data_IF_095290382888
#
_entry.id   IF_095290382888
#
_cell.length_a   1.000
_cell.length_b   1.000
_cell.length_c   1.000
_cell.angle_alpha   90.00
_cell.angle_beta   90.00
_cell.angle_gamma   90.00
#
_symmetry.space_group_name_H-M   'P 1'
#
loop_
_entity.id
_entity.type
_entity.pdbx_description
1 polymer ?
#
# COMPACT_ATOMS: atom_id res chain seq x y z
N UNK A 1 -3.83 -8.08 51.14
CA UNK A 1 -4.12 -8.56 49.49
C UNK A 1 -3.79 -7.69 49.02
N UNK A 2 -2.62 -7.94 48.34
CA UNK A 2 -1.50 -6.40 47.44
C UNK A 2 -1.83 -6.76 46.34
N UNK A 3 -2.73 -5.30 46.20
CA UNK A 3 -3.26 -4.34 45.28
C UNK A 3 -2.32 -4.19 44.12
N UNK A 4 -1.37 -4.71 43.74
CA UNK A 4 0.07 -4.51 43.30
C UNK A 4 0.11 -5.30 41.66
N UNK A 5 -1.07 -7.00 41.71
CA UNK A 5 -0.71 -7.59 40.84
C UNK A 5 -1.00 -7.23 39.75
N UNK A 6 -2.69 -6.70 39.64
CA UNK A 6 -3.24 -6.25 38.65
C UNK A 6 -3.18 -5.28 37.63
N UNK A 7 -2.36 -4.47 38.18
CA UNK A 7 -1.66 -3.18 37.35
C UNK A 7 -0.44 -3.72 36.79
N UNK A 8 0.54 -4.99 36.90
CA UNK A 8 1.29 -5.18 35.97
C UNK A 8 0.37 -6.70 34.98
N UNK A 9 -0.86 -7.05 35.37
CA UNK A 9 -1.32 -7.54 34.06
C UNK A 9 -1.72 -6.86 33.09
N UNK A 10 -2.58 -5.99 33.46
CA UNK A 10 -2.85 -4.76 32.76
C UNK A 10 -1.65 -3.90 31.97
N UNK A 11 -0.61 -3.91 32.43
CA UNK A 11 0.59 -3.46 31.13
C UNK A 11 0.82 -4.43 30.43
N UNK A 12 1.40 -5.96 30.88
CA UNK A 12 1.78 -7.26 30.04
C UNK A 12 0.65 -7.95 28.80
N UNK A 13 -0.84 -7.48 29.06
CA UNK A 13 -1.66 -7.43 28.14
C UNK A 13 -1.53 -6.03 27.33
N UNK A 14 -1.60 -5.07 27.80
CA UNK A 14 -1.17 -3.73 26.74
C UNK A 14 -0.34 -3.90 26.11
N UNK A 15 0.86 -4.53 26.26
CA UNK A 15 2.05 -5.11 25.25
C UNK A 15 1.98 -6.01 24.16
N UNK A 16 0.72 -6.89 24.84
CA UNK A 16 0.92 -8.04 24.35
C UNK A 16 -0.10 -7.65 22.71
N UNK A 17 -1.30 -6.88 23.38
CA UNK A 17 -1.81 -5.80 22.19
C UNK A 17 -1.02 -5.15 21.50
N UNK A 18 -0.09 -4.38 21.73
CA UNK A 18 0.55 -3.46 20.61
C UNK A 18 1.57 -4.36 19.74
N UNK A 19 2.04 -5.32 20.46
CA UNK A 19 2.68 -6.30 19.63
C UNK A 19 1.85 -7.01 18.24
N UNK A 20 1.04 -7.48 19.13
CA UNK A 20 -0.36 -8.27 17.97
C UNK A 20 -0.56 -7.33 16.44
N UNK A 21 -1.00 -5.91 17.01
CA UNK A 21 -1.28 -5.07 16.36
C UNK A 21 -0.31 -4.64 14.99
N UNK A 22 0.77 -4.51 16.05
CA UNK A 22 2.26 -4.31 14.92
C UNK A 22 2.51 -5.41 13.99
N UNK A 23 2.15 -7.01 14.84
CA UNK A 23 2.52 -7.91 13.84
C UNK A 23 1.33 -7.98 12.36
N UNK A 24 0.54 -7.71 13.15
CA UNK A 24 -0.77 -7.34 11.70
C UNK A 24 -0.18 -6.26 10.59
N UNK A 25 0.02 -5.30 11.10
CA UNK A 25 0.65 -4.47 10.29
C UNK A 25 2.02 -4.29 9.28
N UNK A 26 2.85 -5.48 10.21
CA UNK A 26 3.71 -5.89 9.39
C UNK A 26 3.49 -7.17 8.38
N UNK A 27 2.61 -7.66 8.33
CA UNK A 27 1.93 -8.52 7.64
C UNK A 27 1.57 -7.91 6.58
N UNK A 28 0.91 -7.26 6.54
CA UNK A 28 0.22 -6.20 5.48
C UNK A 28 1.12 -5.24 4.98
N UNK A 29 2.07 -5.08 5.82
CA UNK A 29 3.52 -4.64 4.47
C UNK A 29 4.49 -5.42 4.20
N UNK A 30 4.86 -6.85 4.41
CA UNK A 30 5.62 -7.55 4.28
C UNK A 30 5.27 -8.80 2.96
N UNK A 31 3.98 -8.74 2.40
CA UNK A 31 3.72 -9.84 1.28
C UNK A 31 4.38 -9.76 0.26
N UNK A 32 5.93 -9.36 0.10
CA UNK A 32 6.87 -9.42 -1.04
C UNK A 32 8.32 -10.63 -0.48
N UNK A 33 7.99 -11.83 -1.27
CA UNK A 33 8.99 -13.00 -0.95
C UNK A 33 8.49 -14.10 -0.40
N UNK A 34 7.41 -14.96 -1.01
CA UNK A 34 7.45 -16.17 -0.55
C UNK A 34 8.35 -16.95 -1.73
N UNK A 35 9.70 -17.10 -1.32
CA UNK A 35 10.54 -17.60 -1.79
C UNK A 35 9.86 -19.29 -1.52
N UNK A 36 9.34 -19.98 -2.48
CA UNK A 36 9.49 -21.57 -2.63
C UNK A 36 10.42 -22.18 -1.68
N UNK A 37 9.54 -23.06 -1.11
CA UNK A 37 10.87 -24.08 -0.71
C UNK A 37 11.43 -24.79 -1.64
N UNK A 38 12.98 -25.04 -2.23
CA UNK A 38 13.54 -25.85 -2.93
C UNK A 38 13.58 -26.86 -2.23
N UNK A 39 12.53 -28.10 -2.90
CA UNK A 39 13.43 -29.65 -2.57
C UNK A 39 14.44 -29.72 -2.67
N UNK A 40 14.92 -30.20 -1.85
CA UNK A 40 16.06 -31.58 -1.63
C UNK A 40 16.30 -32.52 -2.76
N UNK A 41 17.85 -32.37 -3.66
CA UNK A 41 18.04 -33.37 -4.73
C UNK A 41 18.19 -32.62 -5.79
N UNK A 42 19.86 -32.22 -6.06
CA UNK A 42 20.97 -32.57 -7.14
C UNK A 42 21.96 -31.56 -6.15
N UNK A 43 22.45 -32.09 -5.11
CA UNK A 43 24.27 -31.82 -5.23
C UNK A 43 24.87 -32.54 -6.19
N UNK A 44 25.66 -32.02 -6.53
CA UNK A 44 27.10 -32.62 -7.45
C UNK A 44 26.66 -31.84 -8.77
N UNK A 45 26.78 -30.71 -9.40
CA UNK A 45 27.86 -30.20 -10.82
C UNK A 45 27.99 -29.09 -10.93
N UNK A 46 28.41 -28.52 -9.77
CA UNK A 46 29.23 -26.94 -10.22
C UNK A 46 30.64 -27.16 -9.80
N UNK A 47 31.04 -27.82 -9.71
CA UNK A 47 32.25 -27.78 -8.87
C UNK A 47 33.54 -27.74 -9.94
N UNK A 48 33.62 -27.53 -11.11
CA UNK A 48 34.27 -27.88 -11.81
C UNK A 48 33.92 -26.14 -13.14
N UNK A 49 35.12 -24.94 -13.00
CA UNK A 49 35.86 -24.15 -13.71
C UNK A 49 35.78 -22.88 -13.02
N UNK A 50 36.95 -23.19 -12.06
CA UNK A 50 38.00 -22.31 -11.90
C UNK A 50 39.31 -22.51 -12.32
N UNK A 51 39.76 -21.32 -12.33
CA UNK A 51 41.32 -21.59 -13.10
C UNK A 51 41.27 -22.50 -14.57
N UNK A 52 41.44 -21.31 -15.37
CA UNK A 52 41.99 -21.08 -16.93
C UNK A 52 41.87 -19.87 -17.43
N UNK A 53 43.07 -19.14 -17.59
CA UNK A 53 43.40 -18.10 -19.08
C UNK A 53 43.22 -16.28 -18.61
N UNK A 54 43.79 -15.49 -17.80
CA UNK A 54 45.05 -14.43 -18.47
C UNK A 54 44.57 -14.28 -19.69
N UNK A 55 44.48 -12.57 -19.52
CA UNK A 55 44.62 -11.34 -20.74
C UNK A 55 43.62 -10.94 -21.82
N UNK A 56 43.12 -10.40 -21.79
CA UNK A 56 42.51 -9.59 -22.87
C UNK A 56 42.40 -8.28 -22.48
N UNK A 57 43.47 -6.96 -23.20
CA UNK A 57 43.33 -5.55 -22.39
C UNK A 57 42.32 -4.46 -23.35
N UNK A 58 41.74 -3.63 -22.98
CA UNK A 58 40.80 -2.35 -23.66
C UNK A 58 39.50 -2.55 -23.49
N UNK A 59 38.56 -1.91 -22.24
CA UNK A 59 37.80 -0.77 -22.53
C UNK A 59 37.02 -0.51 -23.84
N UNK A 60 35.39 -0.53 -23.27
CA UNK A 60 35.11 0.66 -22.66
C UNK A 60 34.36 0.52 -21.56
N UNK A 61 34.44 1.62 -20.32
CA UNK A 61 33.91 1.88 -19.27
C UNK A 61 32.32 1.90 -19.72
N UNK A 62 31.10 0.53 -19.29
CA UNK A 62 29.61 1.24 -19.33
C UNK A 62 29.49 1.81 -18.32
N UNK A 63 29.78 3.19 -18.70
CA UNK A 63 28.99 4.41 -17.71
C UNK A 63 27.87 3.61 -17.52
N UNK A 64 27.93 3.33 -16.20
CA UNK A 64 26.50 3.13 -15.17
C UNK A 64 26.09 4.65 -15.43
N UNK A 65 25.45 5.02 -15.98
CA UNK A 65 24.52 6.02 -15.68
C UNK A 65 23.97 5.39 -14.53
N UNK A 66 24.09 5.73 -13.40
CA UNK A 66 22.82 5.21 -11.98
C UNK A 66 22.33 6.26 -12.66
N UNK A 67 20.98 5.83 -12.72
CA UNK A 67 19.94 6.80 -12.98
C UNK A 67 19.30 6.91 -11.99
N UNK A 68 19.88 7.68 -11.49
CA UNK A 68 18.86 8.52 -9.97
C UNK A 68 17.50 8.34 -10.04
N UNK A 69 16.69 7.38 -9.53
CA UNK A 69 15.58 7.37 -9.77
C UNK A 69 14.67 8.45 -8.75
N UNK A 70 13.82 9.48 -9.59
CA UNK A 70 12.67 9.87 -8.60
C UNK A 70 12.81 9.82 -7.88
N UNK A 71 12.52 10.80 -6.51
CA UNK A 71 11.91 9.96 -5.37
C UNK A 71 10.36 10.49 -5.59
N UNK A 72 9.65 9.11 -5.19
CA UNK A 72 8.52 8.78 -5.19
C UNK A 72 7.63 9.33 -3.83
N UNK A 73 6.55 10.62 -3.78
CA UNK A 73 6.51 10.21 -2.29
C UNK A 73 4.88 10.16 -2.48
N UNK A 74 4.30 9.60 -1.27
CA UNK A 74 2.62 9.51 -1.18
C UNK A 74 2.09 10.22 -0.02
N UNK A 75 1.57 11.48 -0.10
CA UNK A 75 0.67 11.71 0.75
C UNK A 75 -1.01 11.05 0.97
N UNK A 76 -1.61 10.78 1.85
CA UNK A 76 -2.55 10.27 2.22
C UNK A 76 -3.46 11.09 3.05
N UNK A 77 -4.47 11.46 2.17
CA UNK A 77 -5.79 12.24 3.48
C UNK A 77 -6.81 11.59 3.74
N UNK A 78 -7.06 11.64 5.48
CA UNK A 78 -8.16 10.32 5.91
C UNK A 78 -9.23 11.50 7.09
N UNK A 79 -9.57 12.40 6.46
CA UNK A 79 -10.60 13.10 7.04
C UNK A 79 -11.44 12.03 8.26
N UNK A 80 -12.21 13.14 9.15
CA UNK A 80 -12.98 12.29 10.21
C UNK A 80 -13.70 11.27 9.84
N UNK A 81 -13.77 10.15 10.19
CA UNK A 81 -14.73 8.91 9.24
C UNK A 81 -16.66 10.24 9.49
N UNK A 82 -17.35 9.37 8.92
CA UNK A 82 -18.61 9.88 8.86
C UNK A 82 -19.50 8.27 9.04
N UNK A 83 -20.74 8.77 9.66
CA UNK A 83 -21.76 7.51 10.21
C UNK A 83 -22.97 7.54 8.86
N UNK A 84 -23.13 6.05 8.26
CA UNK A 84 -24.01 5.78 7.22
C UNK A 84 -24.24 4.47 7.40
N UNK A 85 -25.52 3.82 7.34
CA UNK A 85 -25.85 2.64 7.00
C UNK A 85 -26.19 2.01 5.49
N UNK A 86 -26.05 3.34 4.32
CA UNK A 86 -26.36 3.28 3.04
C UNK A 86 -25.30 3.84 2.21
N UNK A 87 -24.28 4.28 2.94
CA UNK A 87 -23.36 5.22 2.34
C UNK A 87 -22.12 4.38 2.34
N UNK A 88 -21.22 4.25 0.76
CA UNK A 88 -20.18 3.46 1.09
C UNK A 88 -18.86 4.45 1.43
N UNK A 89 -17.44 3.81 2.09
CA UNK A 89 -16.55 4.74 2.15
C UNK A 89 -15.98 4.44 0.88
N UNK A 90 -15.33 5.45 0.36
CA UNK A 90 -14.14 5.43 -0.72
C UNK A 90 -13.15 5.85 -0.67
N UNK A 91 -12.36 5.07 -1.61
CA UNK A 91 -10.79 5.76 -2.00
C UNK A 91 -10.92 6.85 -3.39
N UNK A 92 -10.53 8.15 -3.18
CA UNK A 92 -9.52 8.68 -4.19
C UNK A 92 -8.61 9.25 -4.33
N UNK A 93 -7.63 8.74 -5.25
CA UNK A 93 -6.59 9.06 -5.94
C UNK A 93 -6.69 10.42 -6.69
N UNK A 94 -5.72 11.65 -6.75
CA UNK A 94 -5.20 12.92 -7.41
C UNK A 94 -4.44 11.84 -8.52
N UNK A 95 -4.50 12.87 -9.52
CA UNK A 95 -2.96 12.51 -10.48
C UNK A 95 -2.04 12.78 -9.72
N UNK A 96 -0.82 12.22 -10.34
CA UNK A 96 0.42 12.36 -9.47
C UNK A 96 0.93 13.72 -10.39
N UNK A 97 1.74 14.55 -9.55
CA UNK A 97 2.80 15.64 -10.10
C UNK A 97 3.88 14.86 -10.23
N UNK A 98 5.05 15.95 -10.67
CA UNK A 98 6.52 15.99 -10.54
C UNK A 98 7.11 16.85 -11.08
N UNK A 99 8.39 17.60 -10.46
CA UNK A 99 9.34 18.37 -10.53
C UNK A 99 10.49 17.62 -11.60
N UNK A 100 11.25 18.27 -12.15
CA UNK A 100 12.40 17.53 -12.90
C UNK A 100 12.84 18.93 -13.64
N UNK A 101 13.94 18.99 -14.06
CA UNK A 101 15.48 19.72 -14.88
C UNK A 101 15.70 18.93 -15.76
N UNK A 102 16.79 20.24 -16.92
CA UNK A 102 17.16 19.33 -18.02
C UNK A 102 18.49 19.72 -17.80
N UNK A 103 18.98 18.31 -18.10
CA UNK A 103 20.30 17.95 -17.32
C UNK A 103 21.71 17.74 -18.67
N UNK A 104 22.53 18.80 -18.89
CA UNK A 104 23.60 18.86 -19.96
C UNK A 104 24.65 17.73 -20.09
N UNK A 105 24.30 16.77 -21.09
CA UNK A 105 25.45 16.11 -21.58
C UNK A 105 26.33 16.75 -22.23
N UNK A 106 27.09 16.97 -21.84
CA UNK A 106 28.47 17.75 -22.64
C UNK A 106 29.19 17.03 -23.25
N UNK A 107 29.79 15.61 -23.39
CA UNK A 107 29.84 14.40 -24.21
C UNK A 107 29.76 14.30 -25.37
N UNK A 108 28.08 14.71 -25.47
CA UNK A 108 27.08 14.61 -27.29
C UNK A 108 26.52 16.07 -27.26
N UNK A 109 27.38 16.99 -26.86
CA UNK A 109 26.54 18.71 -26.75
C UNK A 109 25.02 18.96 -27.11
N UNK A 110 24.23 18.20 -25.61
CA UNK A 110 22.61 17.74 -25.94
C UNK A 110 22.18 17.78 -23.99
N UNK A 111 20.69 18.53 -24.28
CA UNK A 111 20.57 18.44 -22.98
C UNK A 111 19.12 17.39 -22.75
N UNK A 112 19.12 16.57 -21.92
CA UNK A 112 18.38 15.38 -21.65
C UNK A 112 17.47 16.14 -20.53
N UNK A 113 16.85 15.35 -19.72
CA UNK A 113 15.20 15.59 -19.25
C UNK A 113 15.14 14.49 -17.85
N UNK A 114 15.40 14.77 -16.41
CA UNK A 114 15.44 14.50 -15.76
C UNK A 114 14.36 14.53 -14.36
N UNK A 115 13.74 13.34 -13.93
CA UNK A 115 12.64 13.91 -12.81
C UNK A 115 13.73 14.11 -11.51
N UNK A 116 13.13 14.53 -11.06
CA UNK A 116 13.55 14.76 -9.38
C UNK A 116 12.89 14.30 -7.97
N UNK A 117 11.38 14.85 -8.09
CA UNK A 117 10.12 14.01 -7.36
C UNK A 117 9.26 13.65 -8.12
N UNK A 118 8.53 13.05 -7.73
CA UNK A 118 6.79 12.32 -7.62
C UNK A 118 6.37 12.34 -6.57
N UNK A 119 5.27 13.44 -7.06
CA UNK A 119 4.08 13.25 -5.43
C UNK A 119 2.76 12.78 -6.26
N UNK A 120 2.23 11.28 -5.37
CA UNK A 120 0.78 10.70 -5.26
C UNK A 120 0.06 11.01 -4.39
N UNK A 121 -1.00 12.04 -4.56
CA UNK A 121 -1.62 12.32 -3.43
C UNK A 121 -3.40 11.49 -3.23
N UNK A 122 -3.36 11.06 -2.26
CA UNK A 122 -4.72 10.96 -2.27
C UNK A 122 -5.64 10.66 -1.14
N UNK A 123 -7.33 10.66 -1.11
CA UNK A 123 -8.33 10.80 -0.30
C UNK A 123 -8.64 9.60 0.35
N UNK A 124 -8.87 9.34 1.62
CA UNK A 124 -9.74 7.89 1.85
C UNK A 124 -10.84 8.64 2.83
N UNK A 125 -12.33 8.89 2.34
CA UNK A 125 -13.05 8.83 3.29
C UNK A 125 -13.94 7.36 3.93
N UNK A 126 -13.48 7.54 5.15
CA UNK A 126 -14.08 5.98 5.69
C UNK A 126 -15.78 6.64 5.98
N UNK A 127 -16.56 5.63 5.86
CA UNK A 127 -18.16 5.76 6.17
C UNK A 127 -18.48 4.50 7.06
N UNK A 128 -18.43 4.77 8.47
CA UNK A 128 -18.32 3.69 9.51
C UNK A 128 -20.25 3.55 9.39
N UNK A 129 -20.67 2.65 9.66
CA UNK A 129 -22.56 2.48 9.89
C UNK A 129 -22.26 2.90 11.64
N UNK A 130 -23.94 2.88 11.89
CA UNK A 130 -24.36 3.88 12.96
C UNK A 130 -23.91 2.51 13.78
N UNK A 131 -23.43 3.54 15.26
CA UNK A 131 -22.87 2.32 16.46
C UNK A 131 -23.26 1.49 17.12
N UNK A 132 -24.86 1.27 17.03
CA UNK A 132 -25.58 0.20 17.39
C UNK A 132 -25.12 -1.28 16.38
N UNK A 133 -24.16 -0.74 15.54
CA UNK A 133 -24.19 -1.89 14.11
C UNK A 133 -23.01 -2.31 14.53
N UNK A 134 -21.97 -1.75 15.25
CA UNK A 134 -20.73 -2.58 15.75
C UNK A 134 -20.48 -3.27 17.11
N UNK A 135 -20.15 -4.52 17.09
CA UNK A 135 -20.22 -4.67 18.82
C UNK A 135 -19.22 -4.17 19.60
N UNK A 136 -18.00 -3.32 19.76
CA UNK A 136 -17.30 -2.35 20.58
C UNK A 136 -17.22 -1.06 19.93
N UNK A 137 -18.45 -0.30 20.12
CA UNK A 137 -18.59 0.98 19.09
C UNK A 137 -17.19 2.05 19.30
N UNK A 138 -16.83 2.13 20.86
CA UNK A 138 -15.93 2.54 20.90
C UNK A 138 -14.44 1.99 21.79
N UNK A 139 -13.18 1.91 20.78
CA UNK A 139 -13.05 2.62 20.27
C UNK A 139 -13.23 2.60 18.84
N UNK A 140 -13.29 3.40 17.48
CA UNK A 140 -13.07 3.38 16.26
C UNK A 140 -12.00 1.94 15.88
N UNK A 141 -11.10 1.35 16.56
CA UNK A 141 -10.12 0.52 16.11
C UNK A 141 -10.40 -1.02 16.96
N UNK A 142 -11.85 -1.21 16.98
CA UNK A 142 -12.83 -2.13 17.58
C UNK A 142 -11.93 -3.01 18.62
N UNK A 143 -10.83 -2.15 19.73
CA UNK A 143 -10.41 -2.36 20.33
C UNK A 143 -10.97 -2.45 22.15
N UNK A 144 -12.05 -1.64 22.06
CA UNK A 144 -12.64 -1.03 23.42
C UNK A 144 -13.77 -1.90 23.43
N UNK A 145 -14.48 -2.26 24.69
CA UNK A 145 -15.17 -2.56 25.51
C UNK A 145 -16.36 -3.41 24.57
N UNK A 146 -17.37 -4.49 24.71
CA UNK A 146 -17.95 -5.47 23.54
C UNK A 146 -19.37 -4.65 24.55
N UNK A 147 -19.66 -3.46 24.18
CA UNK A 147 -20.56 -3.01 24.97
C UNK A 147 -22.06 -3.28 23.89
N UNK A 148 -21.87 -3.60 23.06
CA UNK A 148 -23.49 -4.07 22.20
C UNK A 148 -23.53 -5.40 21.88
N UNK A 149 -22.78 -6.21 22.59
CA UNK A 149 -22.91 -7.95 22.62
C UNK A 149 -23.86 -8.11 23.80
N UNK A 150 -24.99 -9.01 23.68
CA UNK A 150 -25.77 -9.50 24.22
C UNK A 150 -25.98 -10.88 24.15
N UNK A 151 -26.65 -11.36 25.14
CA UNK A 151 -26.62 -12.83 24.91
C UNK A 151 -28.02 -13.16 23.73
N UNK A 152 -28.79 -11.59 23.41
CA UNK A 152 -29.60 -12.23 22.12
C UNK A 152 -29.12 -12.26 20.94
N UNK A 153 -28.00 -11.39 20.77
CA UNK A 153 -27.16 -11.08 19.49
C UNK A 153 -26.38 -11.65 19.07
N UNK A 154 -25.76 -12.04 20.41
CA UNK A 154 -24.42 -12.60 20.30
C UNK A 154 -23.66 -13.63 18.97
N UNK A 155 -24.53 -14.90 18.46
CA UNK A 155 -24.82 -15.67 17.80
C UNK A 155 -25.19 -14.98 16.53
N UNK A 156 -26.13 -14.08 16.14
CA UNK A 156 -26.20 -13.24 14.86
C UNK A 156 -25.11 -12.31 14.15
N UNK A 157 -24.26 -11.55 15.36
CA UNK A 157 -23.01 -10.92 15.30
C UNK A 157 -22.07 -12.12 14.88
N UNK A 158 -21.54 -13.35 15.21
CA UNK A 158 -20.36 -14.34 15.21
C UNK A 158 -21.06 -15.28 13.59
N UNK A 159 -22.20 -14.80 13.27
CA UNK A 159 -23.02 -15.18 12.00
C UNK A 159 -22.45 -14.39 10.93
N UNK A 160 -22.77 -12.75 11.19
CA UNK A 160 -22.59 -12.16 10.16
C UNK A 160 -21.09 -12.04 9.81
N UNK A 161 -20.23 -12.02 10.92
CA UNK A 161 -18.52 -11.95 10.69
C UNK A 161 -18.59 -13.56 10.10
N UNK A 162 -19.00 -14.47 10.13
CA UNK A 162 -18.43 -15.22 9.29
C UNK A 162 -19.08 -15.26 7.86
N UNK A 163 -20.33 -15.08 7.87
CA UNK A 163 -20.80 -14.89 5.98
C UNK A 163 -20.38 -13.36 5.49
N UNK A 164 -19.98 -12.40 6.26
CA UNK A 164 -19.51 -11.26 5.37
C UNK A 164 -17.82 -11.27 5.76
N UNK A 165 -16.80 -12.31 5.94
CA UNK A 165 -15.35 -12.00 6.13
C UNK A 165 -14.81 -11.92 5.07
N UNK A 166 -15.03 -12.38 3.53
CA UNK A 166 -14.59 -11.23 2.68
C UNK A 166 -15.85 -10.89 1.83
N UNK A 167 -16.90 -9.94 2.73
CA UNK A 167 -17.95 -9.51 1.91
C UNK A 167 -18.54 -8.32 2.57
N UNK A 168 -19.37 -7.98 2.01
CA UNK A 168 -20.19 -6.35 2.26
C UNK A 168 -20.88 -6.80 3.53
N UNK A 169 -20.68 -5.89 4.66
CA UNK A 169 -21.55 -6.72 6.00
C UNK A 169 -22.97 -6.41 6.02
N UNK A 170 -23.57 -7.22 6.17
CA UNK A 170 -25.15 -6.45 6.17
C UNK A 170 -25.69 -5.85 7.33
N UNK A 171 -25.32 -6.84 8.25
CA UNK A 171 -25.51 -5.73 9.84
C UNK A 171 -24.93 -5.25 10.66
N UNK A 172 -23.81 -6.09 10.94
CA UNK A 172 -22.89 -6.40 11.91
C UNK A 172 -21.47 -6.16 11.11
N UNK A 173 -20.57 -5.12 11.52
CA UNK A 173 -19.30 -5.02 10.88
C UNK A 173 -17.98 -4.80 11.98
N UNK A 174 -16.90 -4.24 11.70
CA UNK A 174 -16.15 -4.14 12.65
C UNK A 174 -14.99 -2.51 11.53
N UNK A 175 -14.88 -1.66 12.54
CA UNK A 175 -14.40 -0.25 12.07
C UNK A 175 -13.23 -0.87 11.30
N UNK A 176 -11.88 -1.16 11.97
CA UNK A 176 -10.98 -1.78 11.04
C UNK A 176 -10.79 -2.66 10.02
N UNK A 177 -12.14 -3.32 9.93
CA UNK A 177 -12.49 -3.75 8.72
C UNK A 177 -12.30 -2.70 7.61
N UNK A 178 -13.08 -2.23 7.58
CA UNK A 178 -13.49 -1.26 6.75
C UNK A 178 -12.43 0.33 6.32
N UNK A 179 -11.41 0.40 7.48
CA UNK A 179 -10.12 1.12 7.18
C UNK A 179 -8.97 0.15 6.49
N UNK A 180 -9.08 -1.34 6.55
CA UNK A 180 -8.55 -2.06 5.74
C UNK A 180 -8.53 -2.18 4.50
N UNK A 181 -9.95 -2.36 4.15
CA UNK A 181 -10.47 -2.39 3.07
C UNK A 181 -9.94 -1.28 1.82
N UNK A 182 -10.10 -0.14 2.32
CA UNK A 182 -9.85 1.37 1.71
C UNK A 182 -8.19 1.21 1.42
N UNK A 183 -7.12 1.04 2.54
CA UNK A 183 -6.25 1.22 2.38
C UNK A 183 -5.89 0.24 1.55
N UNK A 184 -6.39 -1.07 1.04
CA UNK A 184 -5.98 -1.73 0.35
C UNK A 184 -5.81 -1.15 -1.53
N UNK A 185 -6.75 -0.34 -1.40
CA UNK A 185 -7.01 0.19 -2.66
C UNK A 185 -6.32 1.52 -2.92
N UNK A 186 -6.04 2.03 -1.91
CA UNK A 186 -4.49 2.83 -2.22
C UNK A 186 -3.29 2.44 -2.06
N UNK A 187 -2.66 1.75 -1.35
CA UNK A 187 -1.60 0.95 -1.14
C UNK A 187 -1.17 -0.13 -2.35
N UNK A 188 -1.90 -1.38 -2.13
CA UNK A 188 -1.71 -2.15 -2.74
C UNK A 188 -1.93 -2.20 -4.35
N UNK A 189 -3.29 -1.27 -4.63
CA UNK A 189 -3.91 -0.91 -5.81
C UNK A 189 -3.15 0.03 -6.66
N UNK A 190 -3.61 1.41 -5.97
CA UNK A 190 -3.14 2.27 -7.12
C UNK A 190 -1.65 2.96 -6.92
N UNK A 191 -1.07 2.93 -5.66
CA UNK A 191 0.41 3.00 -5.76
C UNK A 191 1.33 2.45 -5.94
N UNK A 192 0.82 0.89 -6.10
CA UNK A 192 1.65 -0.29 -7.01
C UNK A 192 1.57 0.39 -8.60
N UNK A 193 0.77 0.55 -8.86
CA UNK A 193 0.71 1.01 -10.53
C UNK A 193 1.15 2.14 -10.55
N UNK A 194 0.45 3.32 -10.16
CA UNK A 194 1.62 4.55 -10.12
C UNK A 194 3.18 4.53 -10.20
N UNK A 195 3.63 3.72 -9.45
CA UNK A 195 5.11 3.75 -9.09
C UNK A 195 5.69 2.79 -10.77
N UNK A 196 4.93 1.98 -10.82
CA UNK A 196 5.03 1.25 -11.83
C UNK A 196 4.73 1.86 -13.24
N UNK A 197 4.01 3.26 -13.38
CA UNK A 197 4.00 4.07 -14.67
C UNK A 197 5.00 5.13 -13.92
N UNK A 198 5.32 5.57 -13.31
CA UNK A 198 6.79 6.29 -13.15
C UNK A 198 8.05 5.89 -13.61
N UNK A 199 8.08 4.47 -13.44
CA UNK A 199 9.29 4.07 -13.57
C UNK A 199 9.43 3.73 -15.51
N UNK A 200 8.26 3.83 -15.97
CA UNK A 200 8.40 3.52 -17.33
C UNK A 200 8.22 5.30 -17.90
N UNK A 201 7.70 6.29 -17.45
CA UNK A 201 8.36 7.44 -17.53
C UNK A 201 9.50 7.59 -17.49
N UNK A 202 9.64 7.94 -16.72
CA UNK A 202 11.46 8.10 -15.92
C UNK A 202 12.08 7.43 -17.96
N UNK A 203 11.94 5.84 -18.04
CA UNK A 203 12.60 5.69 -19.26
C UNK A 203 12.41 5.90 -20.38
N UNK A 204 10.90 6.71 -20.61
CA UNK A 204 10.81 7.30 -21.51
C UNK A 204 11.32 8.53 -21.76
N UNK A 205 11.41 9.31 -20.53
CA UNK A 205 12.00 11.03 -20.30
C UNK A 205 12.88 10.47 -20.69
N UNK A 206 14.17 9.96 -20.06
CA UNK A 206 15.34 10.23 -20.52
C UNK A 206 15.83 9.74 -21.64
N UNK A 207 14.76 9.39 -22.55
CA UNK A 207 15.25 9.61 -24.23
C UNK A 207 14.60 10.66 -24.99
N UNK A 208 14.02 11.37 -24.50
CA UNK A 208 14.17 13.08 -24.67
C UNK A 208 15.86 13.70 -24.81
N UNK A 209 15.47 15.09 -25.65
CA UNK A 209 17.14 15.22 -25.89
C UNK A 209 16.92 16.58 -27.04
N UNK A 210 17.26 17.77 -26.22
CA UNK A 210 17.27 18.79 -27.34
C UNK A 210 19.29 19.36 -27.64
N UNK A 211 19.54 19.36 -28.52
CA UNK A 211 20.85 20.13 -28.88
C UNK A 211 21.23 21.05 -27.90
N UNK A 212 22.01 20.98 -27.62
CA UNK A 212 22.97 22.71 -27.08
C UNK A 212 23.11 23.43 -28.09
N UNK A 213 23.11 23.35 -29.17
CA UNK A 213 22.93 24.64 -30.54
C UNK A 213 21.54 25.29 -30.09
N UNK A 214 20.18 24.37 -30.16
CA UNK A 214 19.23 24.86 -30.24
C UNK A 214 18.53 25.57 -29.10
N UNK A 215 19.43 24.83 -27.88
CA UNK A 215 19.21 24.87 -26.36
C UNK A 215 20.13 26.09 -26.09
N UNK A 216 20.65 26.82 -25.75
CA UNK A 216 22.17 26.73 -25.60
C UNK A 216 22.29 27.51 -23.78
N UNK A 217 21.00 27.47 -22.86
CA UNK A 217 20.73 27.41 -21.68
C UNK A 217 19.92 26.05 -21.57
N UNK A 218 19.92 25.96 -19.87
CA UNK A 218 19.23 25.00 -19.40
C UNK A 218 17.76 25.57 -19.33
N UNK A 219 17.75 26.79 -19.54
CA UNK A 219 16.25 27.23 -19.45
C UNK A 219 15.35 27.26 -20.57
N UNK A 220 16.51 27.29 -21.66
CA UNK A 220 15.68 26.89 -22.83
C UNK A 220 15.65 25.92 -23.32
N UNK A 221 16.52 24.78 -22.55
CA UNK A 221 16.35 23.31 -22.69
C UNK A 221 14.85 23.17 -22.28
N UNK A 222 14.62 23.25 -20.98
CA UNK A 222 13.73 23.03 -19.86
C UNK A 222 12.11 23.35 -20.79
N UNK A 223 12.44 24.49 -21.59
CA UNK A 223 11.45 24.94 -22.52
C UNK A 223 10.89 24.37 -23.50
N UNK A 224 11.64 23.58 -23.58
CA UNK A 224 11.53 21.98 -24.60
C UNK A 224 11.33 21.08 -24.13
N UNK A 225 11.87 20.68 -23.53
CA UNK A 225 11.46 19.49 -22.99
C UNK A 225 10.97 18.64 -21.85
N UNK A 226 10.49 20.09 -21.18
CA UNK A 226 9.33 19.90 -19.79
C UNK A 226 8.38 19.41 -20.48
N UNK A 227 7.22 20.11 -21.74
CA UNK A 227 6.84 20.03 -21.39
C UNK A 227 6.29 18.20 -22.30
N UNK A 228 7.26 17.85 -23.38
CA UNK A 228 7.55 16.70 -23.66
C UNK A 228 7.63 15.23 -22.53
N UNK A 229 8.41 16.09 -21.37
CA UNK A 229 8.38 15.03 -20.28
C UNK A 229 6.82 14.73 -19.49
N UNK A 230 6.45 16.24 -19.47
CA UNK A 230 4.86 16.22 -19.02
C UNK A 230 3.94 15.10 -19.68
N UNK A 231 4.22 15.40 -21.07
CA UNK A 231 3.11 14.32 -21.89
C UNK A 231 3.28 13.42 -21.83
N UNK A 232 4.45 12.62 -21.63
CA UNK A 232 5.08 11.49 -21.39
C UNK A 232 4.44 10.81 -20.64
N UNK A 233 4.79 11.22 -19.14
CA UNK A 233 4.76 11.25 -17.81
C UNK A 233 2.98 11.08 -17.50
N UNK A 234 2.60 12.48 -18.17
CA UNK A 234 0.41 12.21 -17.97
C UNK A 234 0.05 10.89 -18.46
N UNK A 235 0.96 10.58 -19.33
CA UNK A 235 0.41 9.07 -20.46
C UNK A 235 0.39 8.23 -20.24
N UNK A 236 1.71 7.69 -19.09
CA UNK A 236 2.12 6.89 -18.30
C UNK A 236 1.06 6.64 -16.70
N UNK A 237 0.50 7.91 -16.38
CA UNK A 237 0.10 7.97 -15.30
C UNK A 237 -1.62 7.81 -15.78
N UNK A 238 -1.85 7.98 -16.63
CA UNK A 238 -3.21 8.08 -17.44
C UNK A 238 -3.75 6.52 -17.60
N UNK A 239 -2.37 5.93 -17.57
CA UNK A 239 -3.00 4.20 -18.49
C UNK A 239 -2.63 3.59 -17.00
N UNK A 240 -2.07 4.37 -15.95
CA UNK A 240 -2.19 3.64 -14.62
C UNK A 240 -3.66 3.43 -13.79
N UNK A 241 -3.96 4.67 -14.24
CA UNK A 241 -5.49 5.46 -13.42
C UNK A 241 -6.51 4.72 -14.34
N UNK A 242 -6.48 4.15 -15.83
CA UNK A 242 -7.57 3.41 -16.39
C UNK A 242 -7.44 2.05 -15.44
N UNK A 243 -6.09 1.39 -15.17
CA UNK A 243 -5.97 -0.14 -14.76
C UNK A 243 -6.50 -0.16 -14.09
N UNK A 244 -6.65 1.20 -12.89
CA UNK A 244 -6.65 1.01 -11.31
C UNK A 244 -8.44 0.94 -11.28
N UNK A 245 -9.20 2.07 -11.93
CA UNK A 245 -10.69 2.48 -12.10
C UNK A 245 -11.09 1.03 -13.16
N UNK A 246 -10.25 -0.02 -13.44
CA UNK A 246 -10.89 -1.28 -13.77
C UNK A 246 -10.98 -2.38 -13.01
N UNK A 247 -10.50 -2.02 -11.95
CA UNK A 247 -10.06 -2.98 -10.82
C UNK A 247 -11.75 -3.50 -10.08
N UNK A 248 -11.78 -4.37 -9.60
CA UNK A 248 -13.08 -4.53 -9.09
C UNK A 248 -13.41 -4.49 -7.23
N UNK A 249 -14.44 -3.99 -6.99
CA UNK A 249 -14.69 -3.85 -5.62
C UNK A 249 -15.96 -4.77 -5.32
N UNK A 250 -15.69 -5.80 -6.13
CA UNK A 250 -17.49 -6.71 -5.16
C UNK A 250 -16.91 -7.65 -4.10
N UNK A 251 -17.89 -8.49 -3.56
CA UNK A 251 -17.83 -9.29 -2.30
C UNK A 251 -16.64 -10.56 -2.97
N UNK A 252 -15.32 -10.79 -2.17
CA UNK A 252 -14.30 -11.80 -2.26
C UNK A 252 -13.36 -11.08 -3.23
N UNK A 253 -13.39 -10.21 -3.77
CA UNK A 253 -12.32 -8.66 -4.58
C UNK A 253 -11.28 -8.82 -3.19
N UNK A 254 -9.80 -8.42 -4.05
CA UNK A 254 -9.03 -8.33 -2.82
C UNK A 254 -8.62 -7.56 -1.68
N UNK A 255 -9.50 -6.25 -2.07
CA UNK A 255 -9.52 -5.79 -1.00
C UNK A 255 -10.92 -5.88 0.42
N UNK A 256 -12.03 -6.91 -0.20
CA UNK A 256 -12.73 -7.42 0.89
C UNK A 256 -11.81 -8.68 1.30
N UNK A 257 -11.00 -9.51 1.04
CA UNK A 257 -10.28 -10.46 1.48
C UNK A 257 -9.07 -9.53 2.27
N UNK A 258 -8.56 -8.51 2.12
CA UNK A 258 -7.67 -7.84 3.64
C UNK A 258 -8.39 -7.38 4.50
N UNK A 259 -9.76 -7.14 4.91
CA UNK A 259 -10.36 -6.65 5.53
C UNK A 259 -10.75 -7.92 6.65
N UNK A 260 -10.44 -9.60 5.97
CA UNK A 260 -10.59 -10.49 6.83
C UNK A 260 -9.88 -10.84 8.40
N UNK A 261 -8.53 -10.11 8.42
CA UNK A 261 -8.32 -10.12 9.51
C UNK A 261 -8.91 -9.40 10.75
N UNK A 262 -9.35 -8.60 10.51
CA UNK A 262 -9.99 -7.61 11.25
C UNK A 262 -11.33 -8.21 11.83
N UNK A 263 -12.00 -8.99 11.21
CA UNK A 263 -13.25 -9.28 11.06
C UNK A 263 -12.84 -10.62 12.07
N UNK A 264 -11.65 -11.18 11.82
CA UNK A 264 -11.62 -12.16 12.45
C UNK A 264 -11.29 -12.66 13.95
N UNK A 265 -10.51 -11.55 14.08
CA UNK A 265 -9.98 -10.88 15.34
C UNK A 265 -11.28 -10.54 16.20
N UNK A 266 -12.02 -9.56 15.76
CA UNK A 266 -13.43 -9.01 16.60
C UNK A 266 -13.69 -10.07 17.04
N UNK A 267 -14.04 -11.33 16.06
CA UNK A 267 -14.86 -12.56 16.25
C UNK A 267 -14.52 -12.96 17.30
N UNK A 268 -13.41 -13.06 17.20
CA UNK A 268 -13.07 -14.14 18.70
C UNK A 268 -12.94 -13.46 19.75
N UNK A 269 -13.13 -12.15 19.80
CA UNK A 269 -13.16 -11.47 20.95
C UNK A 269 -14.54 -11.53 21.42
N UNK A 270 -15.70 -11.45 20.28
CA UNK A 270 -16.77 -11.43 20.70
C UNK A 270 -17.31 -13.33 21.20
N UNK A 271 -16.12 -14.06 20.65
CA UNK A 271 -16.62 -15.46 21.29
C UNK A 271 -15.94 -15.83 22.84
N UNK A 272 -14.79 -15.00 23.18
CA UNK A 272 -14.39 -15.09 23.90
C UNK A 272 -15.15 -14.32 25.37
N UNK A 273 -16.03 -13.31 24.85
CA UNK A 273 -16.71 -12.69 25.79
C UNK A 273 -17.94 -13.43 26.26
N UNK A 274 -18.79 -13.99 25.07
CA UNK A 274 -19.79 -15.25 25.18
C UNK A 274 -19.53 -16.28 26.17
N UNK A 275 -18.20 -16.78 25.83
CA UNK A 275 -17.89 -17.58 26.81
C UNK A 275 -18.02 -17.24 28.47
N UNK A 276 -17.26 -16.04 28.36
CA UNK A 276 -16.95 -15.39 29.58
C UNK A 276 -18.56 -15.08 30.46
N UNK A 277 -19.38 -14.52 29.82
CA UNK A 277 -20.52 -14.00 30.15
C UNK A 277 -21.47 -15.35 30.25
N UNK A 278 -21.19 -16.61 29.98
CA UNK A 278 -22.04 -17.69 30.01
C UNK A 278 -23.85 -17.49 29.36
N UNK A 279 -22.98 -17.19 27.89
CA UNK A 279 -24.42 -17.38 26.86
C UNK A 279 -24.16 -17.92 25.70
#
# INVERSE_FOLDING_TARGET
>A
MDPSGDARAGAILAIQRGAGNQAVQRLVAGTTVHSKPKSEGDEDKERLKEELSIQRTVTPSAITLTLQRAAFNSTLNKPAPTRSNTASSTTKAKDPTFTGHAVEDKKRQRWTYELDTVEAEGTIQIVYFTADRYPAPTPEDDSGALTNVTSANVNTILKDFKDNRKGIPDHWSAYLAEDLHEDYHWKQEWLKLARKAMAKAESKIAKLKVDSATAATQADAEKVLEPQAKALFDAEMQAARTKWNAMGDSPGDPPYKAQAPAVDALAARVKAHKKAQKW
#
